data_IF_416684315177
#
_entry.id   IF_416684315177
#
_cell.length_a   1.000
_cell.length_b   1.000
_cell.length_c   1.000
_cell.angle_alpha   90.00
_cell.angle_beta   90.00
_cell.angle_gamma   90.00
#
_symmetry.space_group_name_H-M   'P 1'
#
loop_
_entity.id
_entity.type
_entity.pdbx_description
1 polymer ?
#
# COMPACT_ATOMS: atom_id res chain seq x y z
N UNK A 1 0.76 17.82 -3.20
CA UNK A 1 1.97 16.33 -2.55
C UNK A 1 0.75 15.71 -2.56
N UNK A 2 0.23 14.73 -3.17
CA UNK A 2 -0.85 14.16 -3.01
C UNK A 2 0.20 12.48 -2.25
N UNK A 3 0.70 12.15 -1.43
CA UNK A 3 0.63 11.54 -0.54
C UNK A 3 -0.47 9.89 -0.88
N UNK A 4 0.35 9.39 -2.31
CA UNK A 4 -0.63 8.06 -2.79
C UNK A 4 -0.68 7.01 -1.27
N UNK A 5 -1.54 7.58 -0.41
CA UNK A 5 -2.21 7.01 0.95
C UNK A 5 -3.28 5.70 0.43
N UNK A 6 -3.53 4.46 0.52
CA UNK A 6 -4.70 3.52 0.24
C UNK A 6 -4.96 2.83 1.58
N UNK A 7 -6.44 2.82 1.87
CA UNK A 7 -6.62 2.03 2.68
C UNK A 7 -6.80 0.92 1.95
N UNK A 8 -6.29 -0.15 3.51
CA UNK A 8 -6.13 -1.40 3.37
C UNK A 8 -7.44 -2.03 3.51
N UNK A 9 -8.08 -3.62 2.26
CA UNK A 9 -8.72 -3.74 2.42
C UNK A 9 -8.83 -4.80 3.47
N UNK A 10 -7.83 -5.84 3.98
CA UNK A 10 -7.78 -6.49 5.13
C UNK A 10 -8.82 -5.75 6.27
N UNK A 11 -8.13 -4.66 6.77
CA UNK A 11 -7.98 -3.98 8.17
C UNK A 11 -8.39 -2.40 8.13
N UNK A 12 -8.46 -1.96 7.17
CA UNK A 12 -9.28 -0.30 6.88
C UNK A 12 -7.73 0.95 7.09
N UNK A 13 -6.79 0.07 7.64
CA UNK A 13 -6.03 1.04 8.26
C UNK A 13 -5.04 1.78 6.81
N UNK A 14 -4.23 2.23 7.01
CA UNK A 14 -3.27 3.22 5.92
C UNK A 14 -2.37 2.01 5.49
N UNK A 15 -2.33 2.10 3.56
CA UNK A 15 -1.11 1.58 3.21
C UNK A 15 -0.13 2.87 2.46
N UNK A 16 0.94 2.50 2.04
CA UNK A 16 1.92 2.87 1.70
C UNK A 16 1.95 2.61 0.42
N UNK A 17 2.21 3.83 -0.62
CA UNK A 17 3.23 3.10 -2.08
C UNK A 17 4.84 3.52 -2.31
N UNK A 18 4.60 2.19 -2.30
CA UNK A 18 6.54 1.78 -2.81
C UNK A 18 6.47 2.20 -4.27
N UNK A 19 7.18 2.93 -4.62
CA UNK A 19 7.79 2.96 -5.70
C UNK A 19 9.00 2.53 -6.20
N UNK A 20 9.38 0.77 -6.81
CA UNK A 20 9.97 0.62 -7.04
C UNK A 20 9.93 0.19 -8.61
N UNK A 21 10.47 -0.61 -9.45
CA UNK A 21 10.22 -1.20 -11.02
C UNK A 21 8.39 -1.13 -11.09
N UNK A 22 7.92 -2.00 -9.88
CA UNK A 22 6.70 -2.08 -10.10
C UNK A 22 5.97 -1.61 -9.17
N UNK A 23 4.96 -0.67 -9.05
CA UNK A 23 4.30 -0.09 -8.28
C UNK A 23 3.72 -1.27 -7.06
N UNK A 24 3.58 -0.90 -6.06
CA UNK A 24 3.46 -1.77 -4.75
C UNK A 24 3.12 -1.02 -3.55
N UNK A 25 2.17 -1.65 -2.68
CA UNK A 25 1.43 -1.00 -1.76
C UNK A 25 1.35 -1.86 -0.45
N UNK A 26 1.96 -1.31 0.29
CA UNK A 26 2.31 -2.28 1.81
C UNK A 26 1.67 -1.30 2.98
N UNK A 27 0.60 -2.68 3.96
CA UNK A 27 0.28 -2.04 4.95
C UNK A 27 0.82 -2.77 6.23
N UNK A 28 1.62 -1.35 6.77
CA UNK A 28 2.04 -2.22 8.19
C UNK A 28 1.39 -2.91 9.19
N UNK A 29 0.33 -2.77 9.11
CA UNK A 29 -0.97 -3.53 10.39
C UNK A 29 -1.21 -4.55 9.78
N UNK A 30 -1.24 -5.31 8.93
CA UNK A 30 -1.77 -6.64 8.17
C UNK A 30 0.24 -7.12 7.89
N UNK A 31 0.53 -6.51 7.81
CA UNK A 31 2.20 -6.51 7.14
C UNK A 31 2.25 -7.61 6.47
N UNK A 32 1.28 -6.46 4.88
CA UNK A 32 0.97 -7.12 3.66
C UNK A 32 1.40 -6.83 2.22
N UNK A 33 1.62 -6.81 1.22
CA UNK A 33 2.51 -6.25 0.27
C UNK A 33 1.09 -6.59 -0.85
N UNK A 34 0.29 -5.42 -1.61
CA UNK A 34 0.19 -5.75 -2.75
C UNK A 34 0.56 -5.20 -4.13
N UNK A 35 0.71 -5.73 -5.31
CA UNK A 35 1.70 -5.50 -6.20
C UNK A 35 0.23 -5.21 -7.30
N UNK A 36 0.50 -4.07 -7.77
CA UNK A 36 -0.60 -4.14 -9.06
C UNK A 36 0.38 -4.34 -10.02
N UNK A 37 -0.06 -5.18 -10.52
CA UNK A 37 0.91 -5.54 -12.45
C UNK A 37 -0.03 -5.15 -13.53
#
# INVERSE_FOLDING_TARGET
MSDEIRPCPKCGGLMFKEHGEDVSWFCPTCNVKYKTK
#
